data_IF_942226933188
#
_entry.id   IF_942226933188
#
_cell.length_a   1.000
_cell.length_b   1.000
_cell.length_c   1.000
_cell.angle_alpha   90.00
_cell.angle_beta   90.00
_cell.angle_gamma   90.00
#
_symmetry.space_group_name_H-M   'P 1'
#
loop_
_entity.id
_entity.type
_entity.pdbx_description
1 polymer ?
#
# COMPACT_ATOMS: atom_id res chain seq x y z
N UNK A 1 -13.82 -0.04 22.42
CA UNK A 1 -13.26 -1.53 22.60
C UNK A 1 -12.22 -2.00 21.36
N UNK A 2 -11.59 -1.96 22.14
CA UNK A 2 -10.59 -2.63 21.41
C UNK A 2 -11.15 -4.05 20.54
N UNK A 3 -11.14 -3.45 19.29
CA UNK A 3 -11.33 -4.82 18.23
C UNK A 3 -9.83 -5.82 18.18
N UNK A 4 -10.10 -6.52 19.43
CA UNK A 4 -8.87 -7.35 19.39
C UNK A 4 -9.96 -8.95 18.02
N UNK A 5 -9.23 -8.42 17.04
CA UNK A 5 -9.02 -9.83 16.06
C UNK A 5 -7.83 -10.66 16.45
N UNK A 6 -8.22 -11.59 17.49
CA UNK A 6 -6.84 -12.51 17.27
C UNK A 6 -7.38 -13.29 15.82
N UNK A 7 -6.14 -12.64 15.22
CA UNK A 7 -6.18 -13.24 13.68
C UNK A 7 -5.34 -14.99 14.44
N UNK A 8 -6.23 -15.61 14.72
CA UNK A 8 -5.42 -17.07 14.61
C UNK A 8 -4.39 -17.39 13.69
N UNK A 9 -3.64 -17.62 13.74
CA UNK A 9 -2.17 -17.94 12.91
C UNK A 9 -2.46 -19.29 12.25
N UNK A 10 -3.63 -19.97 12.71
CA UNK A 10 -3.83 -20.90 11.91
C UNK A 10 -4.68 -21.10 10.38
N UNK A 11 -5.01 -19.89 10.34
CA UNK A 11 -6.37 -19.06 9.14
C UNK A 11 -5.68 -18.24 8.10
N UNK A 12 -4.18 -18.30 7.74
CA UNK A 12 -3.49 -17.41 7.09
C UNK A 12 -4.08 -17.58 5.68
N UNK A 13 -4.89 -17.13 4.71
CA UNK A 13 -5.25 -17.33 3.62
C UNK A 13 -4.13 -17.36 2.71
N UNK A 14 -3.34 -18.62 1.66
CA UNK A 14 -2.20 -18.49 0.60
C UNK A 14 -2.42 -17.02 -0.04
N UNK A 15 -1.44 -16.57 -0.43
CA UNK A 15 -1.04 -15.51 -0.95
C UNK A 15 -1.16 -15.89 -2.49
N UNK A 16 -2.24 -15.32 -3.29
CA UNK A 16 -2.42 -15.45 -5.00
C UNK A 16 -2.27 -14.86 -5.95
N UNK A 17 -2.43 -13.27 -5.09
CA UNK A 17 -2.94 -12.00 -5.77
C UNK A 17 -1.93 -10.76 -5.05
N UNK A 18 -1.81 -9.90 -6.22
CA UNK A 18 -1.33 -8.72 -5.55
C UNK A 18 -2.41 -8.04 -4.16
N UNK A 19 -3.76 -8.41 -4.49
CA UNK A 19 -4.81 -8.07 -3.42
C UNK A 19 -4.51 -8.65 -2.65
N UNK A 20 -4.49 -10.31 -2.25
CA UNK A 20 -4.12 -11.17 -1.37
C UNK A 20 -2.82 -10.56 -0.39
N UNK A 21 -1.51 -10.25 -1.16
CA UNK A 21 -0.26 -9.59 -0.54
C UNK A 21 -0.79 -8.50 0.62
N UNK A 22 -1.57 -7.54 -0.62
CA UNK A 22 -1.80 -6.20 0.27
C UNK A 22 -2.46 -6.03 1.75
N UNK A 23 -3.70 -6.99 1.12
CA UNK A 23 -4.38 -7.26 2.63
C UNK A 23 -3.75 -8.15 3.70
N UNK A 24 -2.90 -9.10 3.58
CA UNK A 24 -2.02 -9.63 4.25
C UNK A 24 -1.07 -8.36 4.95
N UNK A 25 -0.01 -7.67 3.85
CA UNK A 25 0.61 -6.65 4.48
C UNK A 25 -0.29 -5.62 5.62
N UNK A 26 -1.48 -5.31 5.34
CA UNK A 26 -1.96 -4.07 5.41
C UNK A 26 -2.34 -4.61 7.12
N UNK A 27 -2.93 -5.85 7.28
CA UNK A 27 -3.06 -6.91 8.40
C UNK A 27 -2.04 -6.63 9.30
N UNK A 28 -0.70 -6.72 9.01
CA UNK A 28 0.62 -6.82 9.67
C UNK A 28 1.09 -5.28 10.36
N UNK A 29 0.61 -4.44 9.34
CA UNK A 29 1.07 -3.16 9.52
C UNK A 29 0.09 -2.21 10.74
N UNK A 30 -1.01 -2.93 10.82
CA UNK A 30 -2.29 -2.50 11.48
C UNK A 30 -1.95 -2.95 13.18
N UNK A 31 -1.18 -4.61 13.00
CA UNK A 31 -1.30 -5.48 14.25
C UNK A 31 0.15 -4.35 15.40
N UNK A 32 0.83 -3.91 14.50
CA UNK A 32 1.69 -2.79 14.91
C UNK A 32 1.70 -1.26 15.20
N UNK A 33 0.34 -1.07 14.66
CA UNK A 33 -0.12 -0.04 15.28
C UNK A 33 0.25 1.26 14.30
N UNK A 34 0.59 0.80 13.24
CA UNK A 34 0.43 1.76 11.89
C UNK A 34 -0.50 2.46 10.80
N UNK A 35 -0.41 3.59 10.96
CA UNK A 35 -1.51 3.91 9.93
C UNK A 35 -1.18 3.67 8.53
N UNK A 36 -2.09 2.96 7.49
CA UNK A 36 -1.89 3.12 6.72
C UNK A 36 -3.39 3.61 5.65
N UNK A 37 -3.19 3.87 4.58
CA UNK A 37 -4.06 4.06 3.67
C UNK A 37 -3.85 3.49 2.31
N UNK A 38 -5.15 2.62 1.31
CA UNK A 38 -5.22 2.27 0.39
C UNK A 38 -5.70 3.51 -0.68
N UNK A 39 -4.85 3.17 -1.64
CA UNK A 39 -5.05 3.95 -2.71
C UNK A 39 -5.68 3.53 -4.15
N UNK A 40 -6.03 2.55 -3.92
CA UNK A 40 -6.64 2.09 -5.22
C UNK A 40 -7.84 2.27 -5.82
N UNK A 41 -7.87 3.37 -5.65
CA UNK A 41 -9.33 3.93 -5.77
C UNK A 41 -9.89 3.60 -7.33
N UNK A 42 -9.02 3.14 -8.13
CA UNK A 42 -9.24 2.71 -10.53
C UNK A 42 -9.42 1.36 -10.07
N UNK A 43 -9.55 0.50 -8.81
CA UNK A 43 -9.75 -0.90 -8.78
C UNK A 43 -11.40 -1.13 -8.76
N UNK A 44 -11.98 0.08 -8.28
CA UNK A 44 -13.50 0.22 -8.32
C UNK A 44 -14.36 0.15 -10.00
N UNK A 45 -13.54 0.41 -10.66
CA UNK A 45 -13.72 0.92 -12.44
C UNK A 45 -14.29 -0.69 -12.58
N UNK A 46 -13.85 -1.86 -12.08
CA UNK A 46 -13.25 -3.07 -12.71
C UNK A 46 -15.16 -3.44 -12.10
N UNK A 47 -15.69 -3.06 -11.66
CA UNK A 47 -17.30 -3.67 -10.74
C UNK A 47 -18.36 -2.54 -11.88
N UNK A 48 -17.82 -1.38 -12.63
CA UNK A 48 -18.54 -1.23 -13.76
C UNK A 48 -18.41 -1.80 -14.66
N UNK A 49 -19.68 -1.92 -15.49
CA UNK A 49 -20.21 -3.29 -16.73
C UNK A 49 -20.15 -2.14 -17.80
N UNK A 50 -20.67 -0.84 -17.42
CA UNK A 50 -20.94 0.25 -19.10
C UNK A 50 -19.76 0.81 -19.44
N UNK A 51 -19.31 0.84 -20.32
CA UNK A 51 -17.84 1.39 -20.63
C UNK A 51 -17.75 2.84 -20.71
N UNK A 52 -19.10 3.18 -21.47
CA UNK A 52 -19.57 4.68 -21.16
C UNK A 52 -19.47 5.45 -19.47
N UNK A 53 -19.56 4.28 -18.85
CA UNK A 53 -19.71 4.78 -17.10
C UNK A 53 -18.85 4.63 -16.85
N UNK A 54 -17.73 3.60 -16.90
CA UNK A 54 -16.77 3.40 -16.60
C UNK A 54 -15.68 4.86 -17.05
N UNK A 55 -15.62 4.86 -18.74
CA UNK A 55 -14.69 6.64 -19.05
C UNK A 55 -15.31 7.53 -18.12
N UNK A 56 -16.40 7.82 -17.65
CA UNK A 56 -16.95 8.96 -17.25
C UNK A 56 -16.62 8.88 -15.16
N UNK A 57 -16.67 7.68 -14.92
CA UNK A 57 -16.07 7.71 -13.49
C UNK A 57 -14.78 7.85 -13.43
N UNK A 58 -13.92 7.50 -14.01
CA UNK A 58 -12.43 7.37 -14.13
C UNK A 58 -12.20 8.92 -14.61
N UNK A 59 -12.70 9.47 -15.25
CA UNK A 59 -12.28 11.08 -15.44
C UNK A 59 -12.96 11.99 -13.89
N UNK A 60 -14.06 11.48 -13.22
CA UNK A 60 -14.06 11.90 -12.32
C UNK A 60 -13.48 11.71 -10.96
N UNK A 61 -12.80 10.69 -10.92
CA UNK A 61 -11.74 10.49 -9.91
C UNK A 61 -10.63 10.60 -10.05
N UNK A 62 -9.95 11.13 -11.13
CA UNK A 62 -8.85 12.02 -12.04
C UNK A 62 -8.89 13.35 -11.42
N UNK A 63 -10.30 13.70 -11.69
CA UNK A 63 -10.34 15.37 -11.00
C UNK A 63 -10.72 15.82 -9.43
N UNK A 64 -10.59 14.41 -8.83
CA UNK A 64 -10.94 14.30 -7.35
C UNK A 64 -9.47 13.87 -6.86
N UNK A 65 -8.82 14.11 -7.81
CA UNK A 65 -7.10 13.88 -7.46
C UNK A 65 -6.53 12.75 -7.40
N UNK A 66 -7.33 11.50 -8.20
CA UNK A 66 -6.43 9.93 -8.05
C UNK A 66 -5.41 10.55 -9.30
N UNK A 67 -4.18 10.11 -9.26
CA UNK A 67 -3.22 9.80 -10.36
C UNK A 67 -2.87 8.87 -11.07
N UNK A 68 -2.67 8.74 -12.29
CA UNK A 68 -2.55 7.43 -13.13
C UNK A 68 -1.07 6.80 -12.56
N UNK A 69 -1.22 5.83 -11.88
CA UNK A 69 -0.05 5.18 -11.37
C UNK A 69 0.43 5.09 -9.97
N UNK A 70 -0.55 5.90 -9.02
CA UNK A 70 -0.33 6.08 -7.85
C UNK A 70 -0.07 4.95 -7.49
N UNK A 71 0.80 4.81 -6.11
CA UNK A 71 1.45 3.45 -5.47
C UNK A 71 -0.18 3.05 -4.54
N UNK A 72 -0.02 1.80 -4.46
CA UNK A 72 -1.53 1.57 -3.60
C UNK A 72 -1.70 1.91 -2.26
N UNK A 73 -0.52 1.93 -1.45
CA UNK A 73 -0.21 1.89 -0.63
C UNK A 73 -0.21 3.42 0.07
N UNK A 74 -0.11 3.96 1.15
CA UNK A 74 -0.01 4.93 2.09
C UNK A 74 1.12 4.37 3.39
N UNK A 75 2.06 4.61 3.73
CA UNK A 75 2.08 4.14 5.24
C UNK A 75 2.52 5.13 6.06
N UNK A 76 2.00 6.04 7.30
CA UNK A 76 2.26 7.25 7.88
C UNK A 76 3.37 6.34 9.30
N UNK A 77 4.32 6.91 9.18
CA UNK A 77 4.73 6.24 10.67
C UNK A 77 6.24 7.39 11.09
N UNK A 78 6.07 7.51 12.51
CA UNK A 78 7.47 8.30 12.75
C UNK A 78 7.37 9.73 12.03
N UNK A 79 6.58 10.02 11.86
CA UNK A 79 6.61 11.56 11.04
C UNK A 79 6.92 11.35 9.67
N UNK A 80 7.10 10.24 8.90
CA UNK A 80 7.23 9.75 8.03
C UNK A 80 6.34 9.34 6.95
N UNK A 81 6.51 9.63 5.39
CA UNK A 81 5.34 8.90 4.79
C UNK A 81 6.19 7.68 3.61
N UNK A 82 5.62 6.64 3.92
CA UNK A 82 5.94 5.89 2.61
C UNK A 82 4.82 5.27 1.60
N UNK A 83 5.46 5.10 0.51
CA UNK A 83 4.48 4.61 -0.54
C UNK A 83 4.72 3.08 -0.76
N UNK A 84 3.84 2.20 -1.00
CA UNK A 84 4.38 0.92 -1.45
C UNK A 84 3.63 0.56 -2.63
N UNK A 85 4.18 0.09 -3.68
CA UNK A 85 3.13 -0.55 -4.79
C UNK A 85 3.26 -2.31 -4.55
N UNK A 86 2.36 -2.75 -4.43
CA UNK A 86 2.47 -3.88 -4.69
C UNK A 86 2.59 -5.39 -6.36
N UNK A 87 3.29 -5.94 -6.33
CA UNK A 87 3.62 -7.08 -7.31
C UNK A 87 3.27 -8.54 -6.82
N UNK A 88 2.81 -8.89 -7.89
CA UNK A 88 2.61 -10.38 -7.13
C UNK A 88 3.11 -11.33 -8.82
N UNK A 89 4.39 -12.33 -8.15
CA UNK A 89 4.57 -13.00 -9.66
C UNK A 89 5.57 -12.41 -10.46
N UNK A 90 5.14 -12.59 -11.68
CA UNK A 90 6.08 -11.93 -12.93
C UNK A 90 5.71 -10.60 -13.35
N UNK A 91 4.47 -9.98 -12.28
CA UNK A 91 4.14 -8.68 -12.37
C UNK A 91 5.21 -7.33 -12.66
N UNK A 92 5.00 -6.75 -13.33
CA UNK A 92 5.92 -5.51 -13.61
C UNK A 92 4.84 -4.36 -13.38
N UNK A 93 5.49 -2.99 -13.12
CA UNK A 93 5.08 -1.83 -13.14
C UNK A 93 4.58 -1.05 -14.29
N UNK A 94 3.68 -0.34 -14.96
CA UNK A 94 3.18 -0.36 -15.64
C UNK A 94 4.00 1.38 -16.17
N UNK A 95 3.92 1.91 -16.99
CA UNK A 95 4.68 2.86 -17.41
C UNK A 95 4.30 4.03 -16.31
N UNK A 96 2.87 4.25 -16.18
CA UNK A 96 2.43 4.95 -15.39
C UNK A 96 2.38 4.80 -13.87
N UNK A 97 2.60 3.89 -13.59
CA UNK A 97 3.38 3.53 -12.24
C UNK A 97 4.68 4.16 -12.06
N UNK A 98 5.77 3.49 -12.65
CA UNK A 98 7.02 3.89 -12.88
C UNK A 98 7.41 5.50 -12.88
N UNK A 99 6.53 6.34 -14.24
CA UNK A 99 6.47 7.57 -13.97
C UNK A 99 5.55 8.48 -12.46
N UNK A 100 4.95 8.10 -11.67
CA UNK A 100 3.99 8.48 -10.59
C UNK A 100 5.45 7.92 -9.45
N UNK A 101 6.00 6.43 -9.77
CA UNK A 101 6.82 6.68 -8.52
C UNK A 101 8.09 7.45 -8.83
N UNK A 102 8.92 8.17 -9.84
CA UNK A 102 9.99 8.32 -9.95
C UNK A 102 9.79 9.95 -9.34
N UNK A 103 8.63 10.71 -9.80
CA UNK A 103 7.89 11.68 -8.95
C UNK A 103 8.16 12.15 -7.83
N UNK A 104 7.46 10.91 -7.08
CA UNK A 104 7.58 10.86 -5.73
C UNK A 104 8.94 10.81 -4.92
N UNK A 105 10.36 10.01 -5.61
CA UNK A 105 11.20 10.16 -5.29
C UNK A 105 11.83 11.28 -5.57
N UNK A 106 11.70 11.82 -6.17
CA UNK A 106 12.23 13.64 -6.52
C UNK A 106 11.55 14.32 -5.89
N UNK A 107 10.42 14.11 -5.00
CA UNK A 107 10.33 15.15 -4.00
C UNK A 107 10.68 14.28 -2.57
N UNK A 108 11.08 13.47 -2.74
CA UNK A 108 12.40 13.25 -1.48
C UNK A 108 11.85 11.83 -0.93
N UNK A 109 10.41 11.18 -1.40
CA UNK A 109 9.73 10.38 -0.51
C UNK A 109 10.02 9.31 -0.88
N UNK A 110 9.89 8.26 0.17
CA UNK A 110 10.46 6.59 -0.25
C UNK A 110 9.62 5.88 -0.95
N UNK A 111 9.74 5.38 -2.08
CA UNK A 111 8.61 4.25 -3.05
C UNK A 111 9.12 3.24 -2.92
N UNK A 112 8.44 1.92 -2.39
CA UNK A 112 8.89 0.37 -2.19
C UNK A 112 8.00 -0.32 -2.78
N UNK A 113 8.56 -1.58 -3.45
CA UNK A 113 7.95 -2.66 -3.84
C UNK A 113 7.79 -3.62 -3.49
N UNK A 114 6.68 -4.22 -2.67
CA UNK A 114 6.89 -5.35 -1.78
C UNK A 114 6.24 -6.57 -3.30
N UNK A 115 6.59 -7.28 -3.23
CA UNK A 115 6.77 -8.60 -3.54
C UNK A 115 6.48 -9.76 -2.85
N UNK A 116 6.53 -9.83 -1.48
CA UNK A 116 6.32 -11.10 -0.48
C UNK A 116 6.18 -10.38 0.68
N UNK A 117 5.24 -10.90 2.02
CA UNK A 117 4.88 -10.62 2.59
C UNK A 117 6.08 -10.53 4.27
N UNK A 118 7.01 -11.04 3.96
CA UNK A 118 8.77 -11.19 3.72
C UNK A 118 9.48 -9.52 4.18
N UNK A 119 8.74 -8.64 2.92
CA UNK A 119 9.42 -7.76 2.39
C UNK A 119 8.52 -6.52 3.63
N UNK A 120 7.13 -6.42 3.55
CA UNK A 120 6.78 -6.12 4.59
C UNK A 120 6.76 -6.20 5.89
N UNK A 121 7.31 -7.11 6.34
CA UNK A 121 8.14 -7.94 7.47
C UNK A 121 9.22 -6.83 8.37
N UNK A 122 10.42 -6.94 6.87
CA UNK A 122 11.37 -6.52 7.14
C UNK A 122 11.22 -5.18 7.67
N UNK A 123 10.44 -3.80 6.57
CA UNK A 123 10.32 -3.13 6.90
C UNK A 123 9.56 -2.32 8.13
N UNK A 124 8.78 -3.21 8.51
CA UNK A 124 8.12 -2.97 10.02
C UNK A 124 8.86 -3.23 10.92
N UNK A 125 10.15 -4.02 10.88
CA UNK A 125 10.77 -4.26 11.79
C UNK A 125 12.05 -3.29 12.09
N UNK A 126 12.62 -2.71 10.79
CA UNK A 126 13.55 -2.11 10.77
C UNK A 126 12.73 -0.50 11.32
N UNK A 127 11.06 -0.14 10.85
CA UNK A 127 10.95 1.08 11.27
C UNK A 127 10.66 0.90 12.63
N UNK A 128 9.77 0.29 13.30
CA UNK A 128 9.90 -0.02 14.69
C UNK A 128 11.36 0.27 15.69
N UNK A 129 12.16 -0.36 15.13
CA UNK A 129 13.74 -0.10 15.89
C UNK A 129 14.25 1.21 15.67
N UNK A 130 13.89 1.93 14.27
CA UNK A 130 14.17 3.47 14.34
C UNK A 130 13.51 4.08 14.82
N UNK A 131 12.13 3.92 15.49
CA UNK A 131 10.85 4.61 16.17
C UNK A 131 11.97 4.17 17.91
N UNK A 132 12.22 3.06 17.75
CA UNK A 132 12.58 3.03 19.57
C UNK A 132 14.35 3.82 19.56
N UNK A 133 14.78 4.19 18.77
CA UNK A 133 16.21 4.44 18.52
C UNK A 133 16.17 6.11 18.87
N UNK A 134 14.78 6.33 18.05
CA UNK A 134 14.23 8.12 18.33
C UNK A 134 13.65 8.30 19.38
N UNK A 135 12.78 7.74 20.48
CA UNK A 135 12.57 7.55 21.83
C UNK A 135 13.30 7.61 22.35
N UNK A 136 14.47 6.98 22.41
CA UNK A 136 15.52 7.12 23.45
C UNK A 136 16.18 8.38 23.57
N UNK A 137 16.32 8.91 22.18
CA UNK A 137 17.45 10.13 22.11
C UNK A 137 16.45 11.29 22.96
N UNK A 138 15.42 11.46 22.87
CA UNK A 138 14.51 12.49 24.05
C UNK A 138 15.30 12.40 25.49
#
# INVERSE_FOLDING_TARGET
>A
MPYKRQLSLKNEKPINSEHDLQKACVAKLRAHNMLCFATDVFNGIGFIRDVPHKAIYKQHIIAMGAELGQPDLIILHNKEVTFVEFKYGKGKKSENQVACCAKLEKMGYEVLEWRELEDCTKWINKAVKAGSVNKLKK
#
